data_IF_495881758673
#
_entry.id   IF_495881758673
#
_cell.length_a   1.000
_cell.length_b   1.000
_cell.length_c   1.000
_cell.angle_alpha   90.00
_cell.angle_beta   90.00
_cell.angle_gamma   90.00
#
_symmetry.space_group_name_H-M   'P 1'
#
loop_
_entity.id
_entity.type
_entity.pdbx_description
1 polymer ?
#
# COMPACT_ATOMS: atom_id res chain seq x y z
N UNK A 1 -6.36 -14.94 62.32
CA UNK A 1 -6.29 -15.75 61.19
C UNK A 1 -7.54 -14.98 60.44
N UNK A 2 -8.09 -14.72 60.39
CA UNK A 2 -9.40 -14.47 59.35
C UNK A 2 -8.99 -13.33 58.36
N UNK A 3 -7.92 -11.92 58.68
CA UNK A 3 -7.50 -10.46 58.17
C UNK A 3 -6.65 -11.45 56.94
N UNK A 4 -5.53 -12.30 57.08
CA UNK A 4 -4.68 -12.76 56.54
C UNK A 4 -5.51 -13.58 54.96
N UNK A 5 -6.72 -14.12 55.76
CA UNK A 5 -7.40 -14.89 54.43
C UNK A 5 -8.07 -13.72 53.54
N UNK A 6 -9.14 -12.77 54.05
CA UNK A 6 -9.25 -11.70 53.28
C UNK A 6 -7.96 -10.91 52.05
N UNK A 7 -7.53 -10.78 52.66
CA UNK A 7 -5.95 -9.79 51.86
C UNK A 7 -5.81 -10.50 50.50
N UNK A 8 -5.55 -12.07 50.81
CA UNK A 8 -5.12 -13.09 50.03
C UNK A 8 -6.54 -13.02 48.73
N UNK A 9 -7.67 -13.00 49.03
CA UNK A 9 -8.77 -13.06 47.82
C UNK A 9 -8.93 -11.43 47.29
N UNK A 10 -8.82 -10.72 48.41
CA UNK A 10 -8.89 -9.15 47.65
C UNK A 10 -7.54 -9.12 46.81
N UNK A 11 -6.36 -9.77 47.12
CA UNK A 11 -5.12 -9.40 46.20
C UNK A 11 -5.75 -9.91 45.15
N UNK A 12 -5.78 -11.84 44.78
CA UNK A 12 -6.06 -12.19 43.56
C UNK A 12 -7.72 -11.39 43.03
N UNK A 13 -8.61 -11.30 43.36
CA UNK A 13 -9.25 -10.03 42.54
C UNK A 13 -8.40 -9.20 42.31
N UNK A 14 -8.02 -8.11 42.76
CA UNK A 14 -7.38 -6.80 42.39
C UNK A 14 -6.14 -7.85 40.69
N UNK A 15 -5.55 -8.69 40.91
CA UNK A 15 -4.96 -8.86 39.86
C UNK A 15 -5.76 -9.87 38.55
N UNK A 16 -7.08 -9.96 38.88
CA UNK A 16 -8.21 -10.52 37.67
C UNK A 16 -8.11 -9.46 37.20
N UNK A 17 -8.58 -8.20 37.87
CA UNK A 17 -9.40 -7.11 37.30
C UNK A 17 -7.62 -6.20 36.56
N UNK A 18 -6.94 -6.27 37.02
CA UNK A 18 -5.96 -5.32 36.25
C UNK A 18 -5.17 -6.54 34.74
N UNK A 19 -5.69 -8.09 35.21
CA UNK A 19 -5.10 -8.51 33.63
C UNK A 19 -5.97 -8.69 32.65
N UNK A 20 -7.64 -8.52 33.34
CA UNK A 20 -8.91 -8.28 32.41
C UNK A 20 -8.73 -6.67 31.54
N UNK A 21 -8.34 -5.98 32.20
CA UNK A 21 -8.42 -4.32 31.87
C UNK A 21 -6.87 -4.09 30.82
N UNK A 22 -5.90 -5.07 31.62
CA UNK A 22 -4.62 -4.64 30.73
C UNK A 22 -4.67 -5.51 29.30
N UNK A 23 -5.93 -6.44 29.37
CA UNK A 23 -6.18 -7.20 27.95
C UNK A 23 -7.00 -6.47 26.59
N UNK A 24 -7.61 -5.99 27.68
CA UNK A 24 -8.73 -4.75 26.76
C UNK A 24 -7.35 -3.68 26.10
N UNK A 25 -6.76 -3.17 26.90
CA UNK A 25 -6.13 -2.06 26.32
C UNK A 25 -4.76 -2.36 25.23
N UNK A 26 -4.18 -3.89 25.54
CA UNK A 26 -3.58 -4.64 24.08
C UNK A 26 -4.54 -4.67 23.27
N UNK A 27 -5.44 -5.33 23.45
CA UNK A 27 -6.05 -5.72 21.99
C UNK A 27 -6.54 -4.33 21.57
N UNK A 28 -7.24 -2.96 21.74
CA UNK A 28 -7.16 -1.72 21.28
C UNK A 28 -5.82 -1.19 20.15
N UNK A 29 -5.07 -1.04 21.48
CA UNK A 29 -3.30 -1.07 20.78
C UNK A 29 -3.22 -1.20 19.94
N UNK A 30 -3.18 -2.72 19.65
CA UNK A 30 -2.87 -3.54 18.26
C UNK A 30 -3.49 -3.39 17.31
N UNK A 31 -5.21 -3.47 17.64
CA UNK A 31 -6.07 -2.93 16.22
C UNK A 31 -6.00 -1.61 16.07
N UNK A 32 -5.58 -0.40 16.91
CA UNK A 32 -5.63 0.93 16.44
C UNK A 32 -4.12 0.86 15.48
N UNK A 33 -2.85 -0.28 15.71
CA UNK A 33 -1.79 -0.10 15.24
C UNK A 33 -1.91 -0.89 13.68
N UNK A 34 -2.50 -1.80 13.55
CA UNK A 34 -3.14 -2.91 12.66
C UNK A 34 -3.88 -1.82 11.22
N UNK A 35 -4.93 -1.28 11.89
CA UNK A 35 -5.15 -0.22 10.86
C UNK A 35 -4.99 0.87 10.47
N UNK A 36 -3.71 1.66 11.12
CA UNK A 36 -2.87 2.27 10.54
C UNK A 36 -2.00 1.82 9.79
N UNK A 37 -0.94 0.87 9.94
CA UNK A 37 -0.36 -0.25 9.31
C UNK A 37 -1.04 -0.29 7.73
N UNK A 38 -1.99 -1.21 7.86
CA UNK A 38 -2.93 -1.33 6.61
C UNK A 38 -3.28 -0.31 5.61
N UNK A 39 -3.76 1.38 6.41
CA UNK A 39 -4.48 1.85 5.61
C UNK A 39 -3.05 2.36 4.54
N UNK A 40 -1.91 3.04 5.78
CA UNK A 40 -0.39 3.12 4.50
C UNK A 40 -0.28 2.48 3.75
N UNK A 41 -0.20 0.91 3.95
CA UNK A 41 0.05 0.60 2.49
C UNK A 41 -0.61 0.30 1.62
N UNK A 42 -2.32 0.12 1.53
CA UNK A 42 -3.49 0.24 0.82
C UNK A 42 -2.90 1.63 -0.01
N UNK A 43 -2.77 3.12 0.76
CA UNK A 43 -3.21 4.11 0.20
C UNK A 43 -1.77 4.22 -0.41
N UNK A 44 -0.47 3.93 -0.11
CA UNK A 44 0.52 4.07 -0.77
C UNK A 44 0.94 3.87 -2.19
N UNK A 45 0.14 2.72 -3.09
CA UNK A 45 -0.08 2.68 -3.90
C UNK A 45 -1.27 3.22 -5.14
N UNK A 46 -2.16 3.09 -4.27
CA UNK A 46 -3.96 3.52 -5.24
C UNK A 46 -4.02 5.03 -4.96
N UNK A 47 -3.75 6.00 -4.51
CA UNK A 47 -4.09 6.97 -3.60
C UNK A 47 -5.25 6.97 -3.20
N UNK A 48 -6.20 7.73 -2.88
CA UNK A 48 -7.55 8.32 -2.08
C UNK A 48 -8.16 8.48 -2.78
N UNK A 49 -8.38 8.67 -4.31
CA UNK A 49 -9.54 9.26 -5.13
C UNK A 49 -9.29 8.95 -6.29
N UNK A 50 -9.47 8.04 -7.38
CA UNK A 50 -9.63 7.63 -8.53
C UNK A 50 -10.50 8.30 -9.46
N UNK A 51 -10.47 9.43 -10.63
CA UNK A 51 -11.16 10.25 -11.49
C UNK A 51 -11.17 9.02 -12.58
N UNK A 52 -12.18 8.64 -13.12
CA UNK A 52 -12.82 8.18 -14.44
C UNK A 52 -13.79 9.23 -15.39
N UNK A 53 -13.33 8.63 -16.42
CA UNK A 53 -14.11 9.36 -17.23
C UNK A 53 -15.40 9.15 -17.95
N UNK A 54 -16.03 9.78 -18.63
CA UNK A 54 -17.30 8.96 -18.76
C UNK A 54 -17.14 7.80 -19.75
N UNK A 55 -16.33 7.68 -20.72
CA UNK A 55 -15.48 6.56 -21.18
C UNK A 55 -14.19 5.50 -20.46
N UNK A 56 -13.86 4.37 -21.20
CA UNK A 56 -12.34 4.19 -20.52
C UNK A 56 -11.84 5.06 -20.88
N UNK A 57 -11.35 6.34 -21.00
CA UNK A 57 -9.85 7.22 -21.67
C UNK A 57 -10.82 8.38 -21.28
N UNK A 58 -9.45 9.51 -21.05
CA UNK A 58 -9.87 10.42 -20.28
C UNK A 58 -8.85 11.27 -21.76
N UNK A 59 -9.27 11.85 -22.48
CA UNK A 59 -8.98 12.28 -23.76
C UNK A 59 -7.73 13.54 -23.88
N UNK A 60 -8.27 14.34 -22.55
CA UNK A 60 -7.54 15.53 -22.19
C UNK A 60 -7.23 15.83 -20.72
N UNK A 61 -6.50 14.85 -20.51
CA UNK A 61 -5.81 14.61 -19.17
C UNK A 61 -4.77 15.37 -18.63
N UNK A 62 -4.21 16.29 -19.43
CA UNK A 62 -3.69 17.22 -18.58
C UNK A 62 -4.14 18.17 -18.73
N UNK A 63 -5.03 18.39 -18.95
CA UNK A 63 -5.92 19.45 -18.54
C UNK A 63 -6.99 19.16 -17.03
N UNK A 64 -7.43 17.87 -16.90
CA UNK A 64 -7.74 17.29 -16.13
C UNK A 64 -7.13 17.47 -14.92
N UNK A 65 -6.21 17.06 -14.90
CA UNK A 65 -4.80 16.94 -14.02
C UNK A 65 -4.28 18.56 -13.44
N UNK A 66 -4.41 19.33 -14.01
CA UNK A 66 -4.21 20.97 -13.61
C UNK A 66 -6.04 21.49 -13.26
N UNK A 67 -6.93 20.97 -13.30
CA UNK A 67 -7.80 21.38 -12.77
C UNK A 67 -7.81 20.60 -11.65
N UNK A 68 -7.94 19.36 -11.04
CA UNK A 68 -7.81 18.26 -10.37
C UNK A 68 -6.74 19.05 -9.24
N UNK A 69 -5.76 19.64 -9.83
CA UNK A 69 -4.43 20.53 -8.65
C UNK A 69 -4.75 21.36 -7.87
N UNK A 70 -5.63 22.26 -8.53
CA UNK A 70 -6.34 23.75 -7.95
C UNK A 70 -7.54 23.46 -7.18
N UNK A 71 -7.85 22.02 -6.69
CA UNK A 71 -8.85 22.01 -6.11
C UNK A 71 -7.78 21.60 -4.07
N UNK A 72 -8.68 22.39 -3.28
CA UNK A 72 -7.70 22.25 -2.07
C UNK A 72 -7.86 21.21 -1.11
N UNK A 73 -7.20 21.01 -0.54
CA UNK A 73 -6.50 19.53 0.03
C UNK A 73 -5.96 18.49 -0.69
N UNK A 74 -5.67 18.94 -2.26
CA UNK A 74 -5.34 17.74 -3.26
C UNK A 74 -4.13 18.17 -2.82
N UNK A 75 -2.84 16.86 -2.31
CA UNK A 75 -2.02 17.09 -2.50
C UNK A 75 -0.73 16.62 -3.75
N UNK A 76 -1.55 15.83 -4.59
CA UNK A 76 -1.17 15.43 -5.54
C UNK A 76 -2.23 14.70 -6.71
N UNK A 77 -1.55 14.69 -7.93
CA UNK A 77 -2.65 14.29 -9.41
C UNK A 77 -1.58 13.58 -10.61
N UNK A 78 -2.06 12.55 -10.66
CA UNK A 78 -1.15 11.94 -11.45
C UNK A 78 -1.87 10.78 -12.40
N UNK A 79 -2.04 10.98 -13.89
CA UNK A 79 -2.50 10.18 -15.04
C UNK A 79 -1.89 9.00 -14.64
N UNK A 80 -2.75 7.82 -14.71
CA UNK A 80 -2.47 6.57 -14.36
C UNK A 80 -3.59 6.09 -15.54
N UNK A 81 -2.62 4.99 -16.22
CA UNK A 81 -3.34 4.02 -17.18
C UNK A 81 -3.19 2.32 -16.54
N UNK A 82 -4.47 2.27 -16.10
CA UNK A 82 -4.44 0.47 -15.86
C UNK A 82 -5.30 -0.75 -17.03
N UNK A 83 -4.44 -1.59 -17.22
CA UNK A 83 -4.73 -2.90 -18.05
C UNK A 83 -4.56 -4.10 -17.31
N UNK A 84 -5.57 -4.90 -17.77
CA UNK A 84 -5.07 -6.44 -17.46
C UNK A 84 -4.41 -6.95 -18.70
N UNK A 85 -3.33 -7.90 -18.52
CA UNK A 85 -2.42 -8.64 -18.96
C UNK A 85 -1.84 -9.85 -18.88
N UNK A 86 -1.92 -10.34 -19.69
CA UNK A 86 -0.83 -12.49 -19.65
C UNK A 86 0.14 -12.39 -19.46
N UNK A 87 0.82 -12.49 -18.49
CA UNK A 87 2.53 -12.31 -18.72
C UNK A 87 2.88 -14.09 -19.06
N UNK A 88 3.66 -14.01 -20.27
CA UNK A 88 4.16 -15.18 -20.47
C UNK A 88 5.59 -15.55 -20.25
N UNK A 89 6.21 -16.59 -20.05
CA UNK A 89 7.71 -17.12 -20.03
C UNK A 89 7.45 -18.14 -19.97
N UNK A 90 8.19 -18.61 -20.91
CA UNK A 90 8.43 -20.20 -21.32
C UNK A 90 7.15 -21.32 -20.78
N UNK A 91 7.10 -22.14 -19.48
CA UNK A 91 6.21 -22.19 -19.26
C UNK A 91 5.36 -21.39 -18.02
N UNK A 92 5.58 -20.67 -17.77
CA UNK A 92 4.70 -19.52 -16.67
C UNK A 92 4.13 -18.49 -17.13
N UNK A 93 2.64 -18.62 -17.08
CA UNK A 93 1.75 -18.24 -17.38
C UNK A 93 0.87 -17.21 -16.02
N UNK A 94 0.69 -16.33 -16.21
CA UNK A 94 -0.04 -15.65 -15.03
C UNK A 94 -0.53 -13.91 -15.23
N UNK A 95 -1.84 -13.92 -15.15
CA UNK A 95 -2.43 -12.73 -15.17
C UNK A 95 -1.49 -11.72 -14.32
N UNK A 96 -1.78 -10.77 -15.20
CA UNK A 96 -1.32 -9.32 -14.16
C UNK A 96 -1.96 -8.08 -14.21
N UNK A 97 -1.81 -6.98 -13.52
CA UNK A 97 -1.93 -6.20 -13.54
C UNK A 97 -1.49 -4.84 -13.92
N UNK A 98 -1.54 -4.21 -14.88
CA UNK A 98 0.00 -3.29 -15.54
C UNK A 98 -0.54 -1.83 -15.25
N UNK A 99 0.36 -1.21 -14.27
CA UNK A 99 0.04 0.31 -14.24
C UNK A 99 0.89 1.21 -15.21
N UNK A 100 0.97 1.88 -15.79
CA UNK A 100 1.52 2.35 -17.14
C UNK A 100 1.29 4.28 -16.41
N UNK A 101 2.53 4.75 -16.00
CA UNK A 101 2.19 6.28 -15.33
C UNK A 101 3.53 7.06 -16.18
N UNK A 102 3.64 8.63 -15.78
CA UNK A 102 5.18 9.18 -16.48
C UNK A 102 6.12 8.91 -15.27
N UNK A 103 7.24 9.24 -15.34
CA UNK A 103 8.46 9.18 -14.99
C UNK A 103 8.76 9.91 -13.67
N UNK A 104 7.28 11.19 -13.70
CA UNK A 104 7.06 12.16 -12.63
C UNK A 104 6.33 11.58 -11.30
N UNK A 105 5.41 10.88 -11.81
CA UNK A 105 4.22 10.48 -11.60
C UNK A 105 5.18 9.16 -10.52
N UNK A 106 5.78 8.03 -11.43
CA UNK A 106 6.76 7.27 -10.40
C UNK A 106 7.75 7.37 -9.31
N UNK A 107 8.46 8.49 -9.61
CA UNK A 107 9.16 9.35 -8.47
C UNK A 107 8.24 9.86 -7.34
N UNK A 108 7.14 10.39 -8.00
CA UNK A 108 6.32 11.14 -6.90
C UNK A 108 5.75 9.80 -5.54
N UNK A 109 5.51 8.21 -6.22
CA UNK A 109 5.15 7.55 -5.46
C UNK A 109 6.60 6.90 -4.51
N UNK A 110 6.79 8.07 -3.51
CA UNK A 110 7.65 7.12 -2.57
C UNK A 110 7.54 5.84 -1.82
N UNK A 111 6.79 4.93 -1.93
CA UNK A 111 6.70 3.82 -1.37
C UNK A 111 7.18 2.88 -2.79
N UNK A 112 7.34 3.33 -3.54
CA UNK A 112 7.71 2.63 -5.15
C UNK A 112 9.35 2.80 -4.87
N UNK A 113 9.85 4.22 -4.98
CA UNK A 113 10.77 4.42 -4.34
C UNK A 113 11.70 3.31 -3.41
N UNK A 114 11.50 3.79 -2.41
CA UNK A 114 11.59 3.51 -1.11
C UNK A 114 11.79 1.85 -1.13
N UNK A 115 10.57 0.96 -1.72
CA UNK A 115 10.67 -0.48 -2.21
C UNK A 115 11.77 -1.36 -3.08
N UNK A 116 12.16 -0.56 -3.69
CA UNK A 116 12.76 -1.09 -5.16
C UNK A 116 14.23 -1.55 -4.37
N UNK A 117 14.51 -3.03 -4.41
CA UNK A 117 15.23 -4.05 -4.02
C UNK A 117 16.37 -3.58 -5.30
N UNK A 118 15.83 -3.73 -6.22
CA UNK A 118 16.91 -3.97 -7.38
C UNK A 118 16.81 -3.06 -8.62
N UNK A 119 17.75 -2.67 -9.36
CA UNK A 119 17.63 -1.74 -10.46
C UNK A 119 17.42 -0.18 -10.10
N UNK A 120 17.49 0.53 -10.85
CA UNK A 120 17.32 2.24 -10.66
C UNK A 120 15.92 2.66 -11.45
N UNK A 121 15.55 3.75 -11.12
CA UNK A 121 14.39 4.56 -11.26
C UNK A 121 14.86 5.38 -12.29
N UNK A 122 16.09 5.69 -12.42
CA UNK A 122 16.49 6.62 -13.36
C UNK A 122 16.78 5.85 -14.73
N UNK A 123 17.32 4.26 -14.73
CA UNK A 123 17.08 4.06 -15.77
C UNK A 123 15.58 3.23 -16.63
N UNK A 124 14.80 3.20 -15.80
CA UNK A 124 13.50 3.08 -16.18
C UNK A 124 13.38 4.13 -17.22
N UNK A 125 13.80 4.45 -18.56
CA UNK A 125 13.30 5.09 -19.61
C UNK A 125 13.17 4.35 -20.96
N UNK A 126 12.29 4.22 -21.78
CA UNK A 126 12.11 3.74 -22.98
C UNK A 126 10.58 2.92 -23.20
N UNK A 127 10.30 2.59 -24.08
CA UNK A 127 9.17 1.89 -24.42
C UNK A 127 8.90 0.82 -23.87
N UNK A 128 10.20 -0.01 -23.84
CA UNK A 128 10.22 -1.73 -23.16
C UNK A 128 10.80 -1.71 -21.06
N UNK A 129 11.01 -0.46 -20.53
CA UNK A 129 10.79 -0.07 -19.32
C UNK A 129 10.06 -0.93 -18.37
N UNK A 130 9.84 -1.49 -17.11
CA UNK A 130 9.15 -2.34 -16.70
C UNK A 130 9.45 -2.28 -15.05
N UNK A 131 9.04 -2.08 -14.62
CA UNK A 131 9.21 -2.31 -12.60
C UNK A 131 7.95 -3.26 -12.30
N UNK A 132 9.18 -4.52 -12.31
CA UNK A 132 7.86 -5.70 -11.79
C UNK A 132 8.15 -5.65 -10.35
N UNK A 133 6.78 -6.84 -9.65
CA UNK A 133 7.11 -6.95 -8.53
C UNK A 133 7.99 -8.51 -8.12
N UNK A 134 8.51 -8.20 -6.81
CA UNK A 134 9.81 -9.79 -6.70
C UNK A 134 9.50 -10.54 -6.56
N UNK A 135 7.61 -11.16 -6.47
CA UNK A 135 7.17 -12.17 -6.45
C UNK A 135 6.82 -13.04 -8.06
N UNK A 136 6.86 -11.58 -9.07
CA UNK A 136 6.79 -12.04 -10.22
C UNK A 136 7.86 -12.45 -11.19
N UNK A 137 8.56 -11.64 -10.66
CA UNK A 137 9.81 -11.45 -11.31
C UNK A 137 10.70 -12.87 -11.15
N UNK A 138 11.09 -13.49 -9.55
CA UNK A 138 11.70 -14.88 -9.50
C UNK A 138 10.47 -15.97 -10.10
N UNK A 139 8.97 -15.43 -9.98
CA UNK A 139 8.31 -17.11 -10.90
C UNK A 139 8.38 -16.91 -12.35
N UNK A 140 8.19 -16.18 -13.17
CA UNK A 140 8.72 -15.38 -14.46
C UNK A 140 10.20 -16.24 -14.59
N UNK A 141 11.18 -16.02 -13.92
CA UNK A 141 12.62 -16.48 -14.28
C UNK A 141 13.05 -15.17 -14.78
N UNK A 142 12.76 -13.36 -14.46
CA UNK A 142 12.97 -12.56 -14.98
C UNK A 142 14.63 -12.04 -14.42
N UNK A 143 15.30 -11.62 -14.99
CA UNK A 143 16.74 -11.23 -14.36
C UNK A 143 16.97 -9.43 -14.63
N UNK A 144 17.37 -8.72 -14.41
CA UNK A 144 17.38 -7.45 -14.13
C UNK A 144 18.55 -7.05 -15.21
N UNK A 145 18.27 -6.37 -16.25
CA UNK A 145 18.96 -5.93 -17.09
C UNK A 145 19.94 -4.95 -16.96
#
# INVERSE_FOLDING_TARGET
RGERFVSVIAIFSLIGIALGVATLIIVMAVMNGFQSELMDRILGLNGDLTVYGSGRTISQYEEVVKRVKTVPDVTSATPLIEGQVLISSGQFNSGAIVHGMTKQGLTDLKDVSSALIAGSLDKCEGPDAVIGGVSLGAKAGLYIG
#
